data_IF_318557332919
#
_entry.id   IF_318557332919
#
_cell.length_a   1.000
_cell.length_b   1.000
_cell.length_c   1.000
_cell.angle_alpha   90.00
_cell.angle_beta   90.00
_cell.angle_gamma   90.00
#
_symmetry.space_group_name_H-M   'P 1'
#
loop_
_entity.id
_entity.type
_entity.pdbx_description
1 polymer ?
#
# COMPACT_ATOMS: atom_id res chain seq x y z
N UNK A 1 -5.93 0.99 -11.23
CA UNK A 1 -5.21 2.07 -10.84
C UNK A 1 -4.39 2.52 -11.62
N UNK A 2 -3.28 2.01 -11.77
CA UNK A 2 -1.65 2.02 -12.15
C UNK A 2 -1.61 1.82 -14.05
N UNK A 3 -2.89 1.52 -14.13
CA UNK A 3 -2.74 1.34 -15.80
C UNK A 3 -2.28 0.07 -16.34
N UNK A 4 -1.35 -0.62 -15.45
CA UNK A 4 -0.98 -2.13 -16.30
C UNK A 4 -2.09 -3.38 -15.91
N UNK A 5 -1.97 -3.96 -16.85
CA UNK A 5 -3.38 -4.16 -18.14
C UNK A 5 -2.11 -5.78 -18.01
N UNK A 6 -2.44 -6.76 -17.25
CA UNK A 6 -2.39 -7.85 -17.51
C UNK A 6 -2.30 -8.47 -19.27
N UNK A 7 -1.42 -9.21 -19.91
CA UNK A 7 -1.79 -9.03 -21.38
C UNK A 7 -2.82 -10.46 -21.29
N UNK A 8 -3.93 -10.53 -22.11
CA UNK A 8 -5.25 -10.61 -22.49
C UNK A 8 -6.37 -10.26 -21.24
N UNK A 9 -6.01 -9.50 -20.34
CA UNK A 9 -6.78 -8.43 -19.68
C UNK A 9 -7.38 -7.17 -20.41
N UNK A 10 -8.39 -6.84 -20.49
CA UNK A 10 -9.12 -5.23 -21.03
C UNK A 10 -10.21 -4.96 -19.66
N UNK A 11 -10.00 -3.58 -19.36
CA UNK A 11 -11.58 -2.98 -19.23
C UNK A 11 -12.55 -3.19 -19.84
N UNK A 12 -13.81 -4.15 -19.25
CA UNK A 12 -14.95 -4.27 -19.82
C UNK A 12 -15.83 -2.84 -19.54
N UNK A 13 -15.79 -2.07 -18.32
CA UNK A 13 -16.83 -0.63 -18.09
C UNK A 13 -15.94 -0.58 -17.03
N UNK A 14 -16.58 0.85 -16.67
CA UNK A 14 -15.94 1.89 -15.66
C UNK A 14 -15.07 2.90 -16.52
N UNK A 15 -14.89 3.53 -15.47
CA UNK A 15 -13.75 4.83 -15.36
C UNK A 15 -13.19 4.61 -14.29
N UNK A 16 -11.54 5.67 -13.98
CA UNK A 16 -10.86 5.10 -13.02
C UNK A 16 -10.17 6.73 -12.97
N UNK A 17 -10.86 7.87 -12.38
CA UNK A 17 -10.70 9.02 -12.22
C UNK A 17 -9.74 9.29 -10.96
N UNK A 18 -8.53 9.90 -11.84
CA UNK A 18 -7.58 10.73 -10.82
C UNK A 18 -7.66 11.93 -11.28
N UNK A 19 -7.75 13.20 -10.19
CA UNK A 19 -8.17 14.53 -10.62
C UNK A 19 -8.78 14.98 -11.38
N UNK A 20 -9.97 14.30 -11.42
CA UNK A 20 -10.91 14.48 -12.43
C UNK A 20 -10.56 13.67 -13.90
N UNK A 21 -9.39 13.39 -14.34
CA UNK A 21 -8.83 12.82 -15.57
C UNK A 21 -8.71 10.70 -15.57
N UNK A 22 -9.56 10.67 -16.35
CA UNK A 22 -9.57 9.35 -16.55
C UNK A 22 -8.50 8.24 -17.36
N UNK A 23 -7.28 7.95 -16.19
CA UNK A 23 -6.42 6.72 -16.05
C UNK A 23 -6.96 5.28 -17.15
N UNK A 24 -7.83 4.93 -17.02
CA UNK A 24 -8.35 4.25 -18.44
C UNK A 24 -8.35 4.34 -19.83
N UNK A 25 -8.06 6.10 -20.58
CA UNK A 25 -8.37 6.58 -21.51
C UNK A 25 -7.05 7.38 -21.70
N UNK A 26 -5.68 6.79 -20.48
CA UNK A 26 -4.83 7.54 -20.60
C UNK A 26 -3.87 6.83 -21.73
N UNK A 27 -2.75 7.53 -22.74
CA UNK A 27 -2.11 6.65 -23.50
C UNK A 27 -0.62 5.89 -22.38
N UNK A 28 0.12 5.48 -22.25
CA UNK A 28 1.24 4.88 -21.65
C UNK A 28 2.29 6.02 -21.64
N UNK A 29 2.46 7.03 -22.40
CA UNK A 29 2.95 7.87 -22.52
C UNK A 29 2.67 9.37 -21.51
N UNK A 30 1.25 9.30 -21.30
CA UNK A 30 0.66 9.82 -20.02
C UNK A 30 0.82 9.18 -19.04
N UNK A 31 0.57 8.01 -18.89
CA UNK A 31 0.35 7.17 -17.67
C UNK A 31 1.85 6.79 -16.91
N UNK A 32 2.90 7.32 -17.81
CA UNK A 32 4.13 6.87 -17.30
C UNK A 32 4.65 8.51 -15.85
N UNK A 33 4.43 9.72 -17.16
CA UNK A 33 4.60 10.90 -16.21
C UNK A 33 3.69 10.85 -14.90
N UNK A 34 2.69 10.24 -14.61
CA UNK A 34 2.10 10.17 -13.49
C UNK A 34 2.38 9.10 -12.32
N UNK A 35 2.71 8.17 -13.06
CA UNK A 35 3.65 6.71 -12.27
C UNK A 35 5.12 7.13 -11.49
N UNK A 36 4.74 7.19 -10.25
CA UNK A 36 6.34 7.21 -9.74
C UNK A 36 6.55 8.70 -9.31
N UNK A 37 5.21 9.70 -9.62
CA UNK A 37 5.44 11.37 -9.60
C UNK A 37 3.88 11.88 -8.70
N UNK A 38 2.65 10.97 -9.51
CA UNK A 38 1.71 11.69 -8.72
C UNK A 38 1.17 10.36 -7.91
N UNK A 39 1.32 9.15 -8.56
CA UNK A 39 0.73 7.99 -8.16
C UNK A 39 1.86 6.94 -7.98
N UNK A 40 2.34 6.62 -6.56
CA UNK A 40 3.38 5.73 -6.44
C UNK A 40 2.40 3.90 -5.80
N UNK A 41 3.59 3.04 -6.12
CA UNK A 41 2.72 1.96 -5.31
C UNK A 41 3.67 1.50 -4.76
N UNK A 42 3.55 0.75 -3.22
CA UNK A 42 3.84 -0.49 -2.87
C UNK A 42 3.65 -1.54 -3.38
N UNK A 43 4.22 -2.62 -3.68
CA UNK A 43 3.19 -3.96 -3.62
C UNK A 43 3.52 -4.35 -2.87
N UNK A 44 3.09 -5.91 -2.68
CA UNK A 44 3.09 -7.10 -1.32
C UNK A 44 4.05 -7.61 -1.75
N UNK A 45 4.73 -7.81 -1.41
CA UNK A 45 6.59 -8.05 -1.07
C UNK A 45 7.50 -6.94 -1.02
N UNK A 46 7.42 -5.78 -0.74
CA UNK A 46 8.22 -5.15 -0.94
C UNK A 46 9.49 -4.88 -1.32
N UNK A 47 10.08 -5.78 -0.45
CA UNK A 47 11.35 -6.16 -0.17
C UNK A 47 12.04 -7.04 -1.58
N UNK A 48 11.21 -8.10 -1.80
CA UNK A 48 11.45 -8.18 -3.38
C UNK A 48 11.20 -7.14 -4.75
N UNK A 49 10.70 -5.97 -4.66
CA UNK A 49 10.72 -4.81 -5.29
C UNK A 49 11.89 -4.47 -4.61
N UNK A 50 13.01 -4.35 -4.30
CA UNK A 50 14.13 -3.95 -4.35
C UNK A 50 14.92 -4.83 -4.84
N UNK A 51 16.06 -3.97 -5.72
CA UNK A 51 17.14 -4.68 -6.69
C UNK A 51 18.09 -5.08 -5.89
N UNK A 52 18.26 -6.48 -5.48
CA UNK A 52 19.65 -7.17 -4.70
C UNK A 52 21.03 -6.84 -4.75
N UNK A 53 21.73 -6.52 -6.32
CA UNK A 53 22.82 -6.30 -6.34
C UNK A 53 23.38 -4.79 -6.33
N UNK A 54 22.10 -3.67 -5.97
CA UNK A 54 22.19 -2.42 -6.03
C UNK A 54 21.93 -1.74 -4.65
N UNK A 55 22.97 -0.93 -4.21
CA UNK A 55 23.20 -0.64 -2.77
C UNK A 55 21.62 0.39 -2.56
N UNK A 56 21.23 0.16 -1.31
CA UNK A 56 19.47 1.21 -1.31
C UNK A 56 19.75 2.59 -1.61
N UNK A 57 20.96 3.84 -1.55
CA UNK A 57 20.91 4.94 -1.90
C UNK A 57 21.00 4.99 -3.49
N UNK A 58 21.29 4.26 -4.41
CA UNK A 58 21.38 4.34 -5.82
C UNK A 58 20.01 3.97 -6.17
N UNK A 59 19.11 2.83 -5.37
CA UNK A 59 17.98 2.36 -5.70
C UNK A 59 16.63 3.88 -5.41
N UNK A 60 16.98 4.42 -4.45
CA UNK A 60 16.70 5.56 -4.05
C UNK A 60 16.91 7.07 -5.53
N UNK A 61 18.43 7.24 -5.47
CA UNK A 61 18.79 8.17 -6.50
C UNK A 61 17.94 8.09 -8.19
N UNK A 62 17.78 6.76 -8.18
CA UNK A 62 16.96 6.26 -9.39
C UNK A 62 15.67 6.67 -9.64
N UNK A 63 15.16 6.53 -8.52
CA UNK A 63 13.37 7.09 -8.39
C UNK A 63 13.65 8.13 -8.21
N UNK A 64 14.10 9.20 -7.90
CA UNK A 64 14.46 10.81 -7.75
C UNK A 64 15.07 11.54 -8.62
N UNK A 65 15.84 10.98 -9.84
CA UNK A 65 16.10 11.18 -11.17
C UNK A 65 15.05 11.14 -12.28
N UNK A 66 14.04 9.98 -12.02
CA UNK A 66 13.10 9.60 -12.83
C UNK A 66 11.77 10.28 -12.37
N UNK A 67 11.91 11.21 -11.38
CA UNK A 67 10.27 11.28 -10.67
C UNK A 67 10.83 12.93 -10.08
N UNK A 68 12.13 13.82 -10.38
CA UNK A 68 12.31 15.01 -9.97
C UNK A 68 13.10 15.39 -11.06
N UNK A 69 13.07 16.96 -10.88
CA UNK A 69 14.23 17.64 -11.29
C UNK A 69 15.38 17.99 -10.79
N UNK A 70 15.62 17.58 -9.94
CA UNK A 70 16.80 17.83 -8.86
C UNK A 70 17.90 17.22 -9.18
N UNK A 71 18.93 18.36 -9.22
CA UNK A 71 20.70 17.72 -9.44
C UNK A 71 21.30 16.66 -8.80
N UNK A 72 22.07 16.43 -8.80
CA UNK A 72 23.11 15.36 -7.93
C UNK A 72 23.03 15.62 -6.70
N UNK A 73 23.87 16.88 -6.48
CA UNK A 73 24.08 17.38 -4.93
C UNK A 73 22.56 17.19 -4.22
N UNK A 74 21.96 17.65 -4.97
CA UNK A 74 20.07 17.91 -4.14
C UNK A 74 19.65 16.58 -3.98
N UNK A 75 20.02 15.46 -4.93
CA UNK A 75 19.29 14.44 -4.91
C UNK A 75 20.58 13.80 -3.29
N UNK A 76 21.29 13.21 -3.66
CA UNK A 76 22.01 12.82 -2.50
C UNK A 76 21.92 13.33 -1.20
N UNK A 77 21.53 14.68 -0.77
CA UNK A 77 20.57 15.35 0.25
C UNK A 77 19.48 14.55 0.45
N UNK A 78 18.49 14.30 -0.64
CA UNK A 78 17.21 14.14 -0.63
C UNK A 78 17.27 12.91 -0.32
N UNK A 79 18.15 11.85 -0.78
CA UNK A 79 18.24 10.18 0.10
C UNK A 79 18.31 10.17 1.93
N UNK A 80 19.02 11.51 2.45
CA UNK A 80 19.64 11.15 3.35
C UNK A 80 18.34 11.66 4.20
N UNK A 81 17.66 12.57 3.34
CA UNK A 81 16.33 13.03 4.01
C UNK A 81 14.65 12.18 3.71
N UNK A 82 14.87 11.20 2.87
CA UNK A 82 13.82 10.24 2.92
C UNK A 82 14.75 8.80 3.46
N UNK A 83 15.80 8.50 3.86
CA UNK A 83 15.71 7.61 4.65
C UNK A 83 15.51 8.07 6.28
N UNK A 84 15.86 9.10 6.56
CA UNK A 84 15.27 9.64 8.08
C UNK A 84 13.95 9.92 7.77
N UNK A 85 13.05 10.13 7.36
CA UNK A 85 11.82 10.53 6.82
C UNK A 85 10.76 9.08 7.39
N UNK A 86 11.59 7.40 6.93
CA UNK A 86 11.02 6.69 7.10
C UNK A 86 11.85 5.88 8.37
N UNK A 87 12.59 6.65 9.12
CA UNK A 87 12.84 6.31 10.40
C UNK A 87 13.98 4.79 10.40
N UNK A 88 14.71 4.95 9.59
CA UNK A 88 15.95 4.24 9.33
C UNK A 88 17.12 4.64 10.05
N UNK A 89 18.11 3.36 10.94
CA UNK A 89 18.57 3.93 11.40
C UNK A 89 19.94 4.52 10.36
N UNK A 90 20.89 5.26 11.05
CA UNK A 90 22.11 6.01 10.57
C UNK A 90 22.12 5.92 8.61
N UNK A 91 21.18 6.64 8.41
CA UNK A 91 21.08 6.86 7.35
C UNK A 91 22.13 7.28 5.89
N UNK A 92 23.45 7.84 6.44
CA UNK A 92 24.17 7.65 5.92
C UNK A 92 24.86 6.50 5.37
N UNK A 93 25.18 5.36 6.57
CA UNK A 93 25.54 4.50 6.29
C UNK A 93 24.66 3.31 5.69
N UNK A 94 23.08 3.50 5.95
CA UNK A 94 21.90 2.99 5.20
C UNK A 94 21.62 2.75 3.86
N UNK A 95 22.68 4.08 3.50
CA UNK A 95 22.14 4.27 1.73
C UNK A 95 23.09 3.57 0.64
N UNK A 96 24.36 3.07 1.36
CA UNK A 96 25.78 2.34 0.96
C UNK A 96 25.34 0.40 1.24
N UNK A 97 24.25 0.43 2.08
CA UNK A 97 23.55 -1.45 2.15
C UNK A 97 23.02 -1.80 1.05
N UNK A 98 23.37 -3.13 1.03
CA UNK A 98 22.53 -4.03 0.01
C UNK A 98 20.98 -4.55 0.48
N UNK A 99 19.86 -4.62 0.46
CA UNK A 99 18.69 -5.25 0.19
C UNK A 99 18.80 -6.25 1.28
N UNK A 100 19.77 -7.30 0.82
CA UNK A 100 19.69 -8.14 1.70
C UNK A 100 20.66 -8.19 3.09
N UNK A 101 21.41 -7.10 3.43
CA UNK A 101 22.03 -6.89 4.59
C UNK A 101 20.72 -5.85 5.58
N UNK A 102 19.48 -5.81 4.81
CA UNK A 102 18.54 -5.05 6.12
C UNK A 102 17.20 -6.25 6.37
N UNK A 103 17.32 -5.98 7.63
CA UNK A 103 15.48 -6.66 8.12
C UNK A 103 14.44 -6.48 7.04
N UNK A 104 13.36 -7.15 6.83
CA UNK A 104 12.12 -6.97 6.21
C UNK A 104 11.46 -6.16 6.48
N UNK A 105 11.29 -5.40 7.88
CA UNK A 105 10.85 -4.13 7.93
C UNK A 105 11.64 -3.17 7.42
N UNK A 106 12.93 -3.00 7.57
CA UNK A 106 13.78 -2.11 6.76
C UNK A 106 13.76 -2.16 5.43
N UNK A 107 13.49 -3.14 5.15
CA UNK A 107 13.06 -2.98 3.25
C UNK A 107 11.99 -2.57 3.16
N UNK A 108 11.05 -3.15 3.62
CA UNK A 108 9.71 -2.18 3.69
C UNK A 108 9.50 -0.64 3.45
N UNK A 109 10.69 -0.28 4.86
CA UNK A 109 10.97 1.09 4.74
C UNK A 109 11.61 1.93 3.85
N UNK A 110 12.33 1.00 3.02
CA UNK A 110 12.98 1.62 2.03
C UNK A 110 12.22 1.49 0.76
N UNK A 111 11.56 0.83 0.64
CA UNK A 111 10.18 1.12 -0.42
C UNK A 111 9.55 1.95 -0.23
N UNK A 112 8.85 2.11 1.21
CA UNK A 112 8.42 3.22 1.41
C UNK A 112 9.06 4.75 0.85
N UNK A 113 10.54 4.84 0.99
CA UNK A 113 11.20 6.05 0.40
C UNK A 113 11.21 6.17 -1.00
N UNK A 114 11.17 4.88 -1.34
CA UNK A 114 11.56 5.34 -2.96
C UNK A 114 10.17 5.98 -3.43
N UNK A 115 8.92 5.28 -2.78
CA UNK A 115 7.85 5.56 -3.25
C UNK A 115 7.18 7.16 -3.23
N UNK A 116 7.89 7.61 -2.26
CA UNK A 116 7.81 8.92 -1.64
C UNK A 116 8.81 9.75 -2.45
N UNK A 117 10.26 9.49 -3.00
CA UNK A 117 10.68 9.81 -3.81
C UNK A 117 9.92 11.06 -5.31
N UNK A 118 8.50 10.85 -6.13
CA UNK A 118 8.23 11.99 -6.62
C UNK A 118 7.24 12.56 -5.97
N UNK A 119 7.07 12.82 -4.49
CA UNK A 119 6.00 13.63 -3.83
C UNK A 119 4.76 13.24 -4.26
N UNK A 120 4.36 11.64 -4.33
CA UNK A 120 2.90 11.71 -4.85
C UNK A 120 1.81 12.22 -4.14
N UNK A 121 0.69 12.50 -5.22
CA UNK A 121 -0.45 12.88 -4.48
C UNK A 121 -1.20 11.70 -3.53
N UNK A 122 -1.16 10.69 -4.62
CA UNK A 122 -1.60 8.95 -3.91
C UNK A 122 -0.27 8.49 -3.69
N UNK A 123 -0.47 7.42 -2.74
CA UNK A 123 0.05 6.14 -2.64
C UNK A 123 -0.80 4.88 -2.46
N UNK A 124 -0.55 3.89 -3.39
CA UNK A 124 -1.51 2.76 -3.29
C UNK A 124 -0.54 1.77 -2.62
N UNK A 125 -0.67 1.07 -1.62
CA UNK A 125 -0.30 0.09 -0.29
C UNK A 125 -1.18 -1.06 -1.00
N UNK A 126 -0.37 -2.17 -1.43
CA UNK A 126 -0.71 -3.69 -1.95
C UNK A 126 -0.41 -4.40 -0.53
N UNK A 127 -0.92 -4.85 0.70
CA UNK A 127 -0.92 -6.15 1.83
C UNK A 127 0.74 -5.28 2.34
N UNK A 128 1.09 -4.19 2.41
CA UNK A 128 2.54 -3.51 2.94
C UNK A 128 2.75 -4.08 4.15
N UNK A 129 2.27 -4.59 4.43
CA UNK A 129 2.45 -5.52 6.34
C UNK A 129 2.87 -6.97 6.39
N UNK A 130 2.85 -7.63 4.73
CA UNK A 130 2.64 -8.90 5.03
C UNK A 130 3.60 -9.60 5.16
N UNK A 131 3.84 -10.59 5.99
CA UNK A 131 5.09 -11.18 6.40
C UNK A 131 5.86 -10.71 7.47
N UNK A 132 5.60 -9.39 7.88
CA UNK A 132 6.51 -8.73 9.28
C UNK A 132 5.70 -9.51 10.19
N UNK A 133 6.60 -9.54 11.55
CA UNK A 133 6.23 -9.49 12.86
C UNK A 133 5.19 -8.53 13.17
N UNK A 134 4.78 -8.83 14.18
CA UNK A 134 3.64 -7.80 14.93
C UNK A 134 3.60 -6.63 15.16
N UNK A 135 5.21 -6.48 15.93
CA UNK A 135 5.93 -5.31 16.39
C UNK A 135 6.33 -4.46 15.09
N UNK A 136 7.06 -4.95 14.34
CA UNK A 136 7.37 -4.15 12.78
C UNK A 136 6.09 -3.82 11.78
N UNK A 137 5.09 -4.43 12.31
CA UNK A 137 4.09 -4.16 11.50
C UNK A 137 3.25 -2.71 12.07
N UNK A 138 3.42 -3.11 13.46
CA UNK A 138 2.64 -1.51 14.41
C UNK A 138 3.81 -0.58 14.05
N UNK A 139 5.05 -0.68 13.54
CA UNK A 139 5.79 0.44 13.50
C UNK A 139 5.80 1.18 12.12
N UNK A 140 5.38 0.29 11.58
CA UNK A 140 5.14 0.74 9.70
C UNK A 140 3.92 1.21 9.64
N UNK A 141 2.71 0.51 10.10
CA UNK A 141 1.34 1.58 10.36
C UNK A 141 1.77 2.79 11.16
N UNK A 142 2.85 2.89 12.20
CA UNK A 142 2.07 4.31 12.71
C UNK A 142 3.04 5.05 11.54
N UNK A 143 4.23 4.83 11.09
CA UNK A 143 4.70 5.27 10.26
C UNK A 143 4.15 6.02 8.92
N UNK A 144 3.21 4.96 8.11
CA UNK A 144 2.13 5.17 7.21
C UNK A 144 1.12 6.38 7.84
N UNK A 145 0.88 6.21 8.71
CA UNK A 145 -0.04 7.31 9.43
C UNK A 145 0.73 9.10 9.72
N UNK A 146 1.99 8.43 10.19
CA UNK A 146 2.65 9.69 10.23
C UNK A 146 3.02 10.20 8.67
N UNK A 147 3.63 9.72 7.71
CA UNK A 147 3.89 10.04 6.57
C UNK A 147 2.17 10.85 5.68
N UNK A 148 1.32 10.03 5.94
CA UNK A 148 -0.27 10.65 5.32
C UNK A 148 -0.40 12.22 6.14
N UNK A 149 -0.30 12.69 7.19
CA UNK A 149 -0.57 13.29 7.87
C UNK A 149 0.49 14.58 7.70
N UNK A 150 1.92 14.38 7.28
CA UNK A 150 2.91 15.01 7.33
C UNK A 150 3.25 15.71 5.89
N UNK A 151 3.15 14.80 5.07
CA UNK A 151 3.01 15.15 3.62
C UNK A 151 1.90 15.42 2.69
N UNK A 152 0.34 15.37 3.46
CA UNK A 152 -0.59 15.40 3.07
C UNK A 152 -1.24 14.62 1.87
N UNK A 153 -0.49 13.06 1.49
CA UNK A 153 -0.38 12.31 0.56
C UNK A 153 -1.58 11.22 1.12
N UNK A 154 -2.34 11.17 0.16
CA UNK A 154 -3.59 10.40 0.25
C UNK A 154 -2.99 8.88 -0.02
N UNK A 155 -3.91 8.38 0.58
CA UNK A 155 -3.94 6.62 0.70
C UNK A 155 -4.62 5.68 0.58
N UNK A 156 -4.58 4.33 -0.14
CA UNK A 156 -5.30 3.19 -0.82
C UNK A 156 -4.45 2.24 0.09
N UNK A 157 -5.13 1.72 1.20
CA UNK A 157 -4.39 0.69 1.84
C UNK A 157 -5.19 -0.84 1.62
N UNK A 158 -4.70 -1.68 0.62
CA UNK A 158 -5.10 -3.11 0.69
C UNK A 158 -4.59 -3.61 1.13
N UNK A 159 -5.37 -4.50 1.98
CA UNK A 159 -5.04 -6.00 3.52
C UNK A 159 -6.56 -6.54 3.77
N UNK A 160 -6.10 -7.73 4.05
CA UNK A 160 -7.08 -8.86 4.68
C UNK A 160 -6.91 -8.43 6.43
N UNK A 161 -5.64 -7.80 6.89
CA UNK A 161 -5.78 -7.51 7.83
C UNK A 161 -6.55 -6.62 8.71
N UNK A 162 -7.87 -6.65 9.09
CA UNK A 162 -8.72 -5.88 9.81
C UNK A 162 -8.00 -4.92 10.53
N UNK A 163 -7.21 -5.46 11.62
CA UNK A 163 -6.50 -4.95 12.73
C UNK A 163 -6.02 -3.66 12.21
N UNK A 164 -4.96 -3.78 10.95
CA UNK A 164 -4.17 -2.96 9.92
C UNK A 164 -4.97 -1.92 9.60
N UNK A 165 -5.94 -2.42 8.89
CA UNK A 165 -7.11 -1.32 8.18
C UNK A 165 -7.52 -0.42 9.16
N UNK A 166 -7.85 -0.88 10.72
CA UNK A 166 -8.62 -0.27 11.52
C UNK A 166 -7.51 0.96 12.36
N UNK A 167 -6.68 0.62 12.15
CA UNK A 167 -5.36 1.43 12.72
C UNK A 167 -5.20 2.36 11.64
N UNK A 168 -4.90 2.60 10.40
CA UNK A 168 -4.96 3.13 9.72
C UNK A 168 -5.96 4.00 8.42
N UNK A 169 -6.80 3.57 8.82
CA UNK A 169 -7.84 3.98 7.80
C UNK A 169 -9.01 4.99 8.30
N UNK A 170 -9.21 6.72 7.69
CA UNK A 170 -10.69 6.48 7.72
C UNK A 170 -11.90 6.23 7.55
N UNK A 171 -11.50 5.83 6.05
CA UNK A 171 -12.77 5.11 5.49
C UNK A 171 -12.64 3.94 4.96
N UNK A 172 -13.47 2.43 5.32
CA UNK A 172 -12.95 1.36 5.28
C UNK A 172 -14.15 1.25 3.71
N UNK A 173 -13.61 0.45 2.63
CA UNK A 173 -14.52 -0.65 1.55
C UNK A 173 -14.01 -1.91 1.65
N UNK A 174 -15.30 -2.38 1.39
CA UNK A 174 -15.56 -3.73 1.86
C UNK A 174 -15.68 -4.50 0.16
N UNK A 175 -14.88 -5.06 0.12
CA UNK A 175 -15.11 -6.02 -1.35
C UNK A 175 -15.29 -7.70 -1.12
N UNK A 176 -16.47 -8.12 -1.66
CA UNK A 176 -16.46 -9.62 -1.74
C UNK A 176 -16.99 -10.30 -2.94
N UNK A 177 -16.14 -11.31 -3.66
CA UNK A 177 -16.18 -11.61 -5.11
C UNK A 177 -15.61 -10.95 -6.11
N UNK A 178 -15.04 -9.37 -5.89
CA UNK A 178 -14.90 -8.39 -6.82
C UNK A 178 -16.05 -7.28 -6.93
N UNK A 179 -16.88 -7.09 -5.77
CA UNK A 179 -18.07 -5.99 -5.86
C UNK A 179 -17.62 -5.65 -4.61
N UNK A 180 -18.48 -4.09 -4.58
CA UNK A 180 -18.18 -3.13 -3.09
C UNK A 180 -19.33 -3.89 -2.81
N UNK A 181 -19.13 -4.92 -0.96
CA UNK A 181 -20.73 -4.83 -0.49
C UNK A 181 -20.83 -3.65 0.51
N UNK A 182 -19.87 -3.38 0.91
CA UNK A 182 -20.02 -1.99 1.81
C UNK A 182 -18.84 -1.30 1.65
N UNK A 183 -19.45 0.09 2.24
CA UNK A 183 -18.57 1.32 2.15
C UNK A 183 -18.92 2.77 3.01
N UNK A 184 -17.90 3.11 3.91
CA UNK A 184 -18.32 4.13 4.93
C UNK A 184 -16.73 4.40 5.49
N UNK A 185 -17.36 5.07 6.45
CA UNK A 185 -16.45 6.15 7.93
C UNK A 185 -16.13 4.54 8.66
N UNK A 186 -14.30 4.27 8.75
CA UNK A 186 -14.08 3.11 9.68
C UNK A 186 -14.53 2.98 11.11
N UNK A 187 -14.35 4.36 11.59
CA UNK A 187 -15.33 3.96 13.23
C UNK A 187 -16.85 3.47 13.01
N UNK A 188 -17.78 3.54 11.73
CA UNK A 188 -19.07 2.98 11.84
C UNK A 188 -19.09 1.45 11.47
N UNK A 189 -18.26 1.37 10.31
CA UNK A 189 -18.19 -0.36 9.93
C UNK A 189 -17.72 -1.09 11.30
N UNK A 190 -16.73 -0.56 11.96
CA UNK A 190 -16.11 -1.38 12.49
C UNK A 190 -16.86 -1.75 13.61
N UNK A 191 -17.65 -0.58 14.21
CA UNK A 191 -18.70 -0.82 15.52
C UNK A 191 -19.82 -1.80 14.89
N UNK A 192 -20.43 -1.20 13.48
CA UNK A 192 -21.94 -1.46 13.12
C UNK A 192 -21.53 -2.06 11.81
N UNK A 193 -21.10 -3.75 11.95
CA UNK A 193 -21.24 -4.05 10.61
C UNK A 193 -22.40 -4.57 10.48
N UNK A 194 -23.47 -3.72 9.13
CA UNK A 194 -24.49 -3.93 8.68
C UNK A 194 -24.32 -5.21 7.53
N UNK A 195 -23.28 -5.08 7.23
CA UNK A 195 -23.28 -6.18 6.57
C UNK A 195 -22.91 -7.47 6.56
N UNK A 196 -23.52 -9.46 6.47
CA UNK A 196 -23.01 -10.27 7.08
C UNK A 196 -21.75 -10.65 6.76
N UNK A 197 -21.32 -10.54 5.40
CA UNK A 197 -19.71 -11.12 5.22
C UNK A 197 -18.56 -10.19 6.19
N UNK A 198 -19.10 -8.58 6.23
CA UNK A 198 -18.20 -8.01 6.93
C UNK A 198 -18.65 -8.18 8.97
N UNK A 199 -19.60 -8.57 9.31
CA UNK A 199 -19.77 -9.38 10.26
C UNK A 199 -19.56 -10.77 10.65
N UNK A 200 -19.07 -11.49 9.68
CA UNK A 200 -18.32 -12.53 9.67
C UNK A 200 -16.76 -12.36 9.77
N UNK A 201 -16.33 -11.43 9.04
CA UNK A 201 -14.78 -11.29 8.74
C UNK A 201 -14.34 -10.51 10.28
N UNK A 202 -15.14 -9.35 10.74
CA UNK A 202 -15.44 -8.79 12.60
C UNK A 202 -14.36 -9.78 13.18
N UNK A 203 -15.99 -11.28 13.32
CA UNK A 203 -15.94 -12.14 14.17
C UNK A 203 -15.05 -13.03 14.51
N UNK A 204 -14.28 -12.93 12.81
CA UNK A 204 -12.61 -14.15 12.90
C UNK A 204 -11.88 -13.41 13.16
N UNK A 205 -11.78 -12.19 13.89
CA UNK A 205 -10.68 -11.54 14.64
C UNK A 205 -10.27 -12.35 15.87
N UNK A 206 -8.54 -12.74 15.95
CA UNK A 206 -8.44 -13.38 17.32
C UNK A 206 -8.91 -12.16 18.23
N UNK A 207 -9.33 -12.60 19.73
CA UNK A 207 -9.49 -11.05 20.84
C UNK A 207 -8.66 -11.79 21.85
N UNK A 208 -8.03 -11.18 22.47
CA UNK A 208 -6.76 -11.65 23.65
C UNK A 208 -7.95 -11.84 24.71
N UNK A 209 -9.33 -11.37 24.54
CA UNK A 209 -10.42 -10.96 26.33
C UNK A 209 -11.13 -12.25 25.85
N UNK A 210 -10.83 -12.88 24.72
CA UNK A 210 -11.92 -14.07 24.70
C UNK A 210 -11.31 -15.41 24.81
N UNK A 211 -11.71 -16.15 25.40
CA UNK A 211 -11.66 -17.54 25.88
C UNK A 211 -11.94 -18.54 24.50
N UNK A 212 -11.74 -18.95 23.59
CA UNK A 212 -12.28 -19.53 22.77
C UNK A 212 -11.52 -19.31 20.99
N UNK A 213 -11.73 -19.99 20.46
CA UNK A 213 -11.16 -20.43 18.76
C UNK A 213 -12.49 -19.28 18.34
N UNK A 214 -11.48 -18.09 17.69
CA UNK A 214 -12.22 -17.76 16.98
C UNK A 214 -13.27 -18.08 15.85
N UNK A 215 -14.62 -17.59 15.72
CA UNK A 215 -15.55 -17.76 14.75
C UNK A 215 -15.21 -18.23 13.46
N UNK A 216 -15.33 -19.45 12.47
CA UNK A 216 -15.04 -19.42 11.03
C UNK A 216 -16.52 -18.99 10.51
N UNK A 217 -15.78 -18.44 9.44
CA UNK A 217 -17.51 -18.01 8.36
C UNK A 217 -17.78 -19.21 8.00
N UNK A 218 -19.25 -19.29 7.82
CA UNK A 218 -19.69 -20.72 6.91
C UNK A 218 -19.74 -20.70 5.59
N UNK A 219 -19.66 -21.42 4.80
CA UNK A 219 -19.55 -21.52 3.34
C UNK A 219 -18.23 -21.96 2.39
N UNK A 220 -18.13 -21.54 1.17
CA UNK A 220 -16.89 -22.04 0.69
C UNK A 220 -16.91 -20.66 -0.23
N UNK A 221 -15.53 -19.99 -0.19
CA UNK A 221 -15.08 -18.89 -1.50
C UNK A 221 -16.25 -19.62 -2.77
N UNK A 222 -17.18 -18.56 -3.43
CA UNK A 222 -17.44 -18.98 -4.91
C UNK A 222 -16.32 -18.68 -5.81
N UNK A 223 -16.61 -19.82 -6.96
CA UNK A 223 -15.77 -19.62 -8.13
C UNK A 223 -16.04 -18.64 -9.06
N UNK A 224 -14.60 -17.94 -9.52
CA UNK A 224 -15.16 -16.75 -10.37
C UNK A 224 -15.96 -17.09 -11.81
N UNK A 225 -17.19 -16.20 -11.55
CA UNK A 225 -17.97 -16.08 -12.32
C UNK A 225 -19.35 -16.98 -12.12
N UNK A 226 -19.56 -17.64 -10.95
CA UNK A 226 -20.37 -18.25 -10.52
C UNK A 226 -21.33 -17.50 -9.83
N UNK A 227 -21.19 -16.43 -9.25
CA UNK A 227 -22.02 -15.79 -8.92
C UNK A 227 -23.26 -14.58 -9.49
N UNK A 228 -24.28 -14.98 -9.74
CA UNK A 228 -25.40 -14.37 -11.05
C UNK A 228 -26.18 -13.67 -10.22
N UNK A 229 -26.35 -14.31 -8.81
CA UNK A 229 -27.50 -12.88 -8.61
C UNK A 229 -27.39 -13.09 -6.74
N UNK A 230 -27.37 -12.07 -5.68
CA UNK A 230 -27.39 -11.74 -4.48
C UNK A 230 -26.14 -12.34 -3.93
N UNK A 231 -25.89 -11.74 -2.55
CA UNK A 231 -25.17 -11.82 -1.34
C UNK A 231 -25.37 -13.07 -0.70
#
# INVERSE_FOLDING_TARGET
MMGYIKQGLFPLKGECLFKSEDLLKMSSRQLEKIRGRKIAMIPQNAGQALTPNLKIGYQIDEALRLHTDLNKTERDKKISELLNKVRLPSPETMAFRYPHELSGGQQQRVAVAMALAGKPDLLLLDEPTTGLDVTTQAHVLELLRFIAKDTGTSMIYVSHDLGAIAQVSDRIVVMYAGEIVLEGPARKILKEPIHPYTYGLLKSIPKLSLAGLPASMPGSQPQPGSINEGC
#
